data_IF_779112003870
#
_entry.id   IF_779112003870
#
_cell.length_a   1.000
_cell.length_b   1.000
_cell.length_c   1.000
_cell.angle_alpha   90.00
_cell.angle_beta   90.00
_cell.angle_gamma   90.00
#
_symmetry.space_group_name_H-M   'P 1'
#
loop_
_entity.id
_entity.type
_entity.pdbx_description
1 polymer ?
#
# COMPACT_ATOMS: atom_id res chain seq x y z
N UNK A 1 3.89 5.07 13.45
CA UNK A 1 4.54 4.07 13.98
C UNK A 1 4.14 4.09 15.30
N UNK A 2 3.57 2.58 15.74
CA UNK A 2 3.30 2.88 17.08
C UNK A 2 4.19 2.08 17.90
N UNK A 3 4.77 1.01 17.25
CA UNK A 3 6.10 0.09 17.89
C UNK A 3 6.77 -0.45 16.61
N UNK A 4 7.73 -0.46 17.02
CA UNK A 4 9.36 -0.77 16.06
C UNK A 4 9.44 -1.83 16.15
N UNK A 5 9.63 -2.75 14.99
CA UNK A 5 10.19 -4.18 15.49
C UNK A 5 11.58 -4.23 15.51
N UNK A 6 12.36 -5.06 16.68
CA UNK A 6 13.89 -5.43 16.88
C UNK A 6 14.94 -5.27 15.03
N UNK A 7 14.31 -5.58 14.12
CA UNK A 7 15.22 -5.81 12.97
C UNK A 7 13.85 -5.83 11.72
N UNK A 8 14.60 -5.57 10.89
CA UNK A 8 13.73 -5.24 9.45
C UNK A 8 12.42 -4.64 9.87
N UNK A 9 11.13 -4.59 8.64
CA UNK A 9 10.02 -4.25 9.07
C UNK A 9 10.19 -2.57 8.63
N UNK A 10 10.98 -2.36 7.30
CA UNK A 10 11.53 -1.26 6.83
C UNK A 10 10.20 -0.95 5.54
N UNK A 11 9.66 0.44 5.92
CA UNK A 11 9.05 0.62 4.69
C UNK A 11 10.09 1.16 3.63
N UNK A 12 9.72 0.61 1.98
CA UNK A 12 10.51 0.31 0.79
C UNK A 12 9.72 0.44 -0.10
N UNK A 13 9.94 2.09 -0.94
CA UNK A 13 8.87 2.29 -1.67
C UNK A 13 9.40 2.58 -3.22
N UNK A 14 8.81 2.98 -4.23
CA UNK A 14 9.24 3.64 -5.47
C UNK A 14 8.48 4.57 -5.64
N UNK A 15 8.62 5.80 -5.30
CA UNK A 15 7.32 6.82 -5.65
C UNK A 15 7.23 7.65 -7.22
N UNK A 16 5.49 7.22 -7.08
CA UNK A 16 5.37 7.46 -8.68
C UNK A 16 5.25 6.49 -9.78
N UNK A 17 5.67 5.26 -9.78
CA UNK A 17 6.00 4.58 -10.61
C UNK A 17 5.04 4.38 -11.36
N UNK A 18 3.48 4.25 -10.97
CA UNK A 18 1.85 4.44 -11.66
C UNK A 18 1.60 5.80 -11.64
N UNK A 19 0.79 6.34 -12.50
CA UNK A 19 0.48 7.38 -12.70
C UNK A 19 -1.11 7.22 -13.78
N UNK A 20 -1.87 7.97 -13.11
CA UNK A 20 -3.64 8.00 -14.38
C UNK A 20 -3.37 7.45 -15.46
N UNK A 21 -4.44 6.40 -15.83
CA UNK A 21 -4.00 5.75 -17.39
C UNK A 21 -2.68 4.92 -17.61
N UNK A 22 -1.57 4.57 -16.82
CA UNK A 22 -0.41 4.51 -16.67
C UNK A 22 -0.31 3.41 -15.27
N UNK A 23 -0.20 2.02 -16.27
CA UNK A 23 0.01 0.91 -14.60
C UNK A 23 2.02 0.82 -14.83
N UNK A 24 2.37 1.30 -15.87
CA UNK A 24 3.91 0.86 -16.01
C UNK A 24 4.39 -0.18 -15.60
N UNK A 25 3.88 -1.38 -16.48
CA UNK A 25 3.72 -2.61 -16.23
C UNK A 25 5.58 -3.25 -15.82
N UNK A 26 5.92 -2.41 -16.96
CA UNK A 26 8.03 -2.75 -16.98
C UNK A 26 8.44 -2.41 -16.57
N UNK A 27 8.33 -1.24 -15.78
CA UNK A 27 8.87 -0.64 -14.60
C UNK A 27 8.93 -1.68 -13.16
N UNK A 28 7.78 -1.92 -13.21
CA UNK A 28 7.07 -2.31 -11.58
C UNK A 28 7.55 -3.91 -11.89
N UNK A 29 7.56 -4.36 -13.00
CA UNK A 29 8.46 -6.27 -12.92
C UNK A 29 9.67 -5.19 -12.79
N UNK A 30 10.42 -4.57 -13.22
CA UNK A 30 11.81 -4.61 -12.91
C UNK A 30 12.00 -4.67 -11.49
N UNK A 31 11.57 -3.55 -10.86
CA UNK A 31 11.33 -3.65 -9.49
C UNK A 31 10.88 -5.14 -8.45
N UNK A 32 10.20 -5.60 -8.84
CA UNK A 32 9.30 -7.15 -8.23
C UNK A 32 10.91 -8.27 -8.37
N UNK A 33 11.19 -7.69 -9.33
CA UNK A 33 12.72 -8.68 -10.07
C UNK A 33 13.99 -8.50 -9.45
N UNK A 34 13.74 -7.53 -8.39
CA UNK A 34 15.01 -7.05 -7.78
C UNK A 34 15.92 -5.75 -8.11
N UNK A 35 15.45 -5.23 -9.22
CA UNK A 35 15.72 -4.06 -9.71
C UNK A 35 15.42 -2.78 -8.29
N UNK A 36 16.67 -2.33 -7.62
CA UNK A 36 16.59 -1.75 -6.88
C UNK A 36 17.02 -0.33 -6.66
N UNK A 37 17.33 0.58 -8.11
CA UNK A 37 17.47 2.02 -8.56
C UNK A 37 16.61 2.53 -8.35
N UNK A 38 15.15 2.32 -8.60
CA UNK A 38 14.27 3.37 -8.11
C UNK A 38 13.72 3.18 -6.88
N UNK A 39 14.31 2.32 -5.79
CA UNK A 39 13.72 2.11 -4.22
C UNK A 39 14.09 2.70 -3.53
N UNK A 40 13.44 3.26 -2.93
CA UNK A 40 13.90 4.00 -1.48
C UNK A 40 13.54 3.41 -0.18
N UNK A 41 13.62 3.95 1.20
CA UNK A 41 13.75 3.28 1.96
C UNK A 41 13.13 4.18 3.24
N UNK A 42 12.65 4.01 3.86
CA UNK A 42 12.26 5.09 5.28
C UNK A 42 12.03 4.52 6.10
N UNK A 43 12.45 4.62 7.38
CA UNK A 43 12.81 4.43 8.67
C UNK A 43 11.79 4.96 9.49
N UNK A 44 11.08 4.81 9.99
CA UNK A 44 10.24 5.35 10.89
C UNK A 44 10.40 4.60 12.43
N UNK A 45 10.25 5.84 13.20
CA UNK A 45 10.34 5.65 14.80
C UNK A 45 8.97 5.69 15.45
N UNK A 46 8.76 5.46 16.26
CA UNK A 46 7.50 5.33 17.18
C UNK A 46 7.11 6.51 17.26
N UNK A 47 5.74 7.29 17.00
CA UNK A 47 5.30 8.46 17.01
C UNK A 47 5.91 9.40 15.86
N UNK A 48 6.68 8.72 14.69
CA UNK A 48 6.47 9.20 12.95
C UNK A 48 4.62 9.02 12.70
N UNK A 49 4.54 9.88 11.42
CA UNK A 49 3.83 10.08 10.47
C UNK A 49 4.16 9.81 9.61
N UNK A 50 3.65 8.71 8.77
CA UNK A 50 3.55 8.93 7.13
C UNK A 50 2.61 8.92 6.64
N UNK A 51 2.98 9.77 5.51
CA UNK A 51 1.64 10.20 4.36
C UNK A 51 2.40 9.79 2.90
N UNK A 52 1.31 9.15 2.26
CA UNK A 52 1.80 9.13 1.09
C UNK A 52 0.51 8.54 0.03
N UNK A 53 0.84 8.31 -1.14
CA UNK A 53 -0.47 7.93 -1.97
C UNK A 53 -0.10 6.54 -2.43
N UNK A 54 -0.24 5.29 -2.01
CA UNK A 54 -0.04 4.39 -2.09
C UNK A 54 -0.94 3.54 -3.28
N UNK A 55 -1.60 4.43 -3.93
CA UNK A 55 -2.06 3.43 -5.62
C UNK A 55 -0.94 4.09 -6.77
N UNK A 56 -0.23 5.18 -6.26
CA UNK A 56 0.66 5.60 -7.41
C UNK A 56 1.99 5.03 -6.78
N UNK A 57 2.18 4.82 -5.54
CA UNK A 57 3.75 4.39 -4.96
C UNK A 57 3.42 3.08 -4.92
N UNK A 58 4.36 2.07 -5.45
CA UNK A 58 4.56 0.49 -5.51
C UNK A 58 5.55 0.72 -3.74
N UNK A 59 5.27 -0.47 -3.12
CA UNK A 59 5.62 -0.15 -1.63
C UNK A 59 5.04 -1.34 -1.14
N UNK A 60 5.93 -2.09 0.09
CA UNK A 60 6.47 -2.95 1.05
C UNK A 60 6.94 -2.61 2.39
N UNK A 61 7.01 -3.81 2.87
CA UNK A 61 7.72 -3.51 4.29
C UNK A 61 8.78 -4.97 4.50
N UNK A 62 9.81 -4.55 4.55
CA UNK A 62 10.42 -5.92 4.39
C UNK A 62 10.24 -6.63 5.36
N UNK A 63 10.40 -7.81 5.65
CA UNK A 63 10.53 -8.77 6.54
C UNK A 63 10.65 -8.60 7.96
N UNK A 64 9.95 -8.80 8.77
CA UNK A 64 10.10 -8.45 10.60
C UNK A 64 10.57 -9.74 10.63
N UNK A 65 11.81 -9.58 11.63
CA UNK A 65 12.47 -10.55 12.64
C UNK A 65 12.79 -10.22 13.97
N UNK A 66 13.10 -10.92 15.03
CA UNK A 66 12.95 -10.64 16.62
C UNK A 66 11.52 -10.95 16.83
N UNK A 67 11.01 -10.66 18.57
CA UNK A 67 10.75 -11.09 18.99
C UNK A 67 9.48 -9.87 19.51
N UNK A 68 10.00 -8.73 19.19
CA UNK A 68 9.27 -7.27 19.14
C UNK A 68 8.35 -7.05 17.78
N UNK A 69 7.09 -7.26 17.25
CA UNK A 69 6.25 -7.11 16.62
C UNK A 69 6.40 -5.70 16.08
N UNK A 70 5.85 -5.41 14.98
CA UNK A 70 5.85 -4.27 14.51
C UNK A 70 4.15 -3.50 14.36
N UNK A 71 3.56 -2.35 14.74
CA UNK A 71 2.76 -1.80 14.59
C UNK A 71 2.55 -0.71 14.45
N UNK A 72 1.34 -0.41 13.45
CA UNK A 72 0.93 0.79 13.15
C UNK A 72 -0.66 0.96 12.92
N UNK A 73 -0.79 2.09 13.18
CA UNK A 73 -2.62 2.80 12.63
C UNK A 73 -1.85 3.13 11.49
N UNK A 74 -3.40 2.65 10.42
CA UNK A 74 -3.36 3.30 9.16
C UNK A 74 -4.45 4.14 8.66
N UNK A 75 -5.05 5.11 8.53
CA UNK A 75 -5.76 5.68 8.93
C UNK A 75 -6.05 6.02 7.03
N UNK A 76 -6.75 5.77 6.01
CA UNK A 76 -7.00 6.06 4.75
C UNK A 76 -8.12 7.48 4.56
N UNK A 77 -7.47 7.59 3.89
CA UNK A 77 -8.23 9.68 3.07
C UNK A 77 -8.70 9.61 1.98
N UNK A 78 -10.23 9.98 1.62
CA UNK A 78 -10.31 9.44 0.75
C UNK A 78 -11.70 10.75 0.48
N UNK A 79 -12.04 11.06 -0.96
CA UNK A 79 -12.70 11.98 -1.50
C UNK A 79 -13.63 12.02 -0.46
N UNK A 80 -14.65 10.66 -0.99
CA UNK A 80 -16.02 10.00 -0.71
C UNK A 80 -15.96 9.84 0.38
N UNK A 81 -16.74 10.34 1.35
CA UNK A 81 -16.62 9.51 3.07
C UNK A 81 -17.44 8.20 3.03
N UNK A 82 -18.13 8.00 1.51
CA UNK A 82 -18.86 6.74 2.21
C UNK A 82 -18.22 5.63 1.22
N UNK A 83 -17.18 5.71 -0.02
CA UNK A 83 -16.27 5.33 -0.93
C UNK A 83 -16.06 3.71 0.21
N UNK A 84 -16.47 2.80 -0.23
CA UNK A 84 -15.78 1.19 0.02
C UNK A 84 -14.76 1.03 -0.55
N UNK A 85 -14.58 0.12 -0.42
CA UNK A 85 -12.94 -0.77 -1.19
C UNK A 85 -14.12 -1.72 -2.20
N UNK A 86 -13.10 -2.16 -3.50
CA UNK A 86 -14.04 -2.79 -4.24
C UNK A 86 -14.27 -4.46 -3.36
N UNK A 87 -15.22 -5.43 -4.31
CA UNK A 87 -14.89 -6.71 -3.54
C UNK A 87 -13.76 -7.32 -3.66
N UNK A 88 -13.37 -7.27 -5.12
CA UNK A 88 -11.83 -7.72 -5.17
C UNK A 88 -10.65 -7.45 -4.45
N UNK A 89 -10.99 -6.03 -3.65
CA UNK A 89 -9.98 -5.09 -3.16
C UNK A 89 -9.97 -5.82 -1.09
N UNK A 90 -11.40 -6.20 -1.13
CA UNK A 90 -11.86 -6.63 -0.24
C UNK A 90 -11.68 -8.13 0.09
N UNK A 91 -11.78 -9.36 -0.97
CA UNK A 91 -11.26 -10.27 -0.95
C UNK A 91 -9.51 -10.47 -0.53
N UNK A 92 -8.72 -9.44 -1.73
CA UNK A 92 -7.40 -9.48 -1.36
C UNK A 92 -6.73 -9.38 -0.04
N UNK A 93 -7.67 -8.94 0.64
CA UNK A 93 -6.68 -7.74 1.66
C UNK A 93 -7.42 -8.61 3.05
N UNK A 94 -8.99 -9.07 2.84
CA UNK A 94 -9.69 -8.97 4.34
C UNK A 94 -10.06 -11.01 4.08
N UNK A 95 -9.82 -11.39 3.21
CA UNK A 95 -10.23 -12.80 2.42
C UNK A 95 -12.09 -13.01 3.01
N UNK A 96 -12.36 -11.03 2.44
CA UNK A 96 -13.84 -11.64 2.56
C UNK A 96 -14.84 -10.27 1.98
N UNK A 97 -16.15 -10.23 1.46
CA UNK A 97 -16.56 -9.43 0.77
C UNK A 97 -18.00 -9.50 1.38
N UNK A 98 -18.22 -7.98 1.91
CA UNK A 98 -19.66 -7.75 2.65
C UNK A 98 -20.76 -7.03 1.87
N UNK A 99 -21.77 -7.18 1.81
CA UNK A 99 -22.77 -6.93 0.75
C UNK A 99 -22.40 -5.39 0.38
N UNK A 100 -22.08 -4.80 1.48
CA UNK A 100 -21.97 -3.25 1.22
C UNK A 100 -20.51 -3.17 0.41
N UNK A 101 -19.47 -4.06 0.11
CA UNK A 101 -18.90 -3.80 -1.19
C UNK A 101 -19.67 -3.87 -2.60
N UNK A 102 -20.47 -4.88 -2.53
CA UNK A 102 -21.25 -5.03 -3.61
C UNK A 102 -22.28 -4.06 -4.26
N UNK A 103 -22.83 -3.36 -3.15
CA UNK A 103 -24.24 -2.31 -3.09
C UNK A 103 -23.00 -1.27 -3.66
N UNK A 104 -22.43 -0.87 -3.26
CA UNK A 104 -21.78 0.37 -3.49
C UNK A 104 -20.53 0.31 -4.21
N UNK A 105 -20.42 -0.73 -5.23
CA UNK A 105 -19.52 -0.34 -6.19
C UNK A 105 -19.48 0.27 -7.32
N UNK A 106 -18.03 1.01 -7.46
CA UNK A 106 -17.52 2.58 -7.93
C UNK A 106 -16.61 1.85 -8.91
N UNK A 107 -16.45 1.64 -10.14
CA UNK A 107 -15.29 2.05 -10.75
C UNK A 107 -14.42 3.43 -10.51
N UNK A 108 -13.32 2.98 -10.38
CA UNK A 108 -12.26 4.30 -10.46
C UNK A 108 -12.48 5.04 -11.55
N UNK A 109 -11.92 6.24 -12.10
CA UNK A 109 -11.41 7.08 -12.95
C UNK A 109 -10.29 7.44 -13.41
N UNK A 110 -9.39 6.56 -12.68
CA UNK A 110 -7.58 6.80 -12.94
C UNK A 110 -7.30 5.62 -14.31
N UNK A 111 -8.27 4.36 -14.14
CA UNK A 111 -7.66 4.04 -15.22
C UNK A 111 -7.31 2.79 -14.62
N UNK A 112 -6.72 2.58 -13.66
CA UNK A 112 -5.60 1.85 -12.82
C UNK A 112 -6.22 0.47 -12.37
N UNK A 113 -5.66 -0.43 -12.77
CA UNK A 113 -6.05 -2.19 -11.62
C UNK A 113 -6.56 -1.70 -9.99
N UNK A 114 -7.30 -1.95 -9.17
CA UNK A 114 -7.10 -2.26 -7.87
C UNK A 114 -6.11 -3.26 -7.27
#
# INVERSE_FOLDING_TARGET
>A
MIQKPEKGGVFEYCPNIREPGNENFDEVRKVINGDRTRVRQLVLEPGDLQIFKGRFTLHRVTKVEGDNSRYLCIPSYVLDPWRVNTPEHSEAIYGKVLPIHIERNKARSDGLAD
#
